data_IF_990787896849
#
_entry.id   IF_990787896849
#
_cell.length_a   1.000
_cell.length_b   1.000
_cell.length_c   1.000
_cell.angle_alpha   90.00
_cell.angle_beta   90.00
_cell.angle_gamma   90.00
#
_symmetry.space_group_name_H-M   'P 1'
#
loop_
_entity.id
_entity.type
_entity.pdbx_description
1 polymer ?
#
# COMPACT_ATOMS: atom_id res chain seq x y z
N UNK A 1 17.40 -13.46 -5.46
CA UNK A 1 16.68 -13.48 -4.44
C UNK A 1 15.24 -12.93 -5.08
N UNK A 2 14.37 -13.81 -3.79
CA UNK A 2 12.74 -13.79 -4.28
C UNK A 2 11.99 -12.37 -4.97
N UNK A 3 12.03 -12.11 -5.72
CA UNK A 3 10.84 -11.17 -6.03
C UNK A 3 9.77 -10.67 -4.83
N UNK A 4 9.86 -10.39 -4.10
CA UNK A 4 8.79 -10.09 -2.83
C UNK A 4 7.41 -9.46 -4.17
N UNK A 5 6.41 -9.85 -4.74
CA UNK A 5 5.69 -9.93 -5.25
C UNK A 5 4.64 -9.00 -4.80
N UNK A 6 4.89 -7.75 -4.28
CA UNK A 6 3.77 -6.91 -3.97
C UNK A 6 2.41 -6.92 -5.43
N UNK A 7 1.06 -7.51 -4.93
CA UNK A 7 0.24 -6.99 -5.95
C UNK A 7 -0.57 -5.76 -5.74
N UNK A 8 -0.66 -5.26 -7.27
CA UNK A 8 -1.29 -3.85 -6.81
C UNK A 8 -2.26 -3.99 -7.97
N UNK A 9 -3.59 -3.68 -7.84
CA UNK A 9 -4.97 -3.66 -8.34
C UNK A 9 -5.27 -2.87 -9.46
N UNK A 10 -6.16 -2.78 -10.22
CA UNK A 10 -6.21 -2.28 -11.00
C UNK A 10 -7.06 -0.55 -10.47
N UNK A 11 -7.06 0.60 -11.06
CA UNK A 11 -7.58 1.60 -10.46
C UNK A 11 -8.76 1.67 -10.94
N UNK A 12 -9.63 2.21 -9.69
CA UNK A 12 -10.99 2.76 -9.26
C UNK A 12 -11.30 3.58 -9.00
N UNK A 13 -12.45 4.32 -8.98
CA UNK A 13 -12.97 5.84 -8.95
C UNK A 13 -14.21 6.08 -8.03
N UNK A 14 -14.13 7.34 -7.63
CA UNK A 14 -15.69 8.00 -7.79
C UNK A 14 -15.51 9.29 -8.26
N UNK A 15 -16.44 10.20 -7.83
CA UNK A 15 -16.62 11.14 -8.46
C UNK A 15 -14.94 12.56 -8.06
N UNK A 16 -14.60 11.89 -6.73
CA UNK A 16 -13.72 12.60 -6.46
C UNK A 16 -12.44 12.43 -5.90
N UNK A 17 -11.94 11.05 -6.02
CA UNK A 17 -10.71 10.50 -6.13
C UNK A 17 -10.66 8.91 -7.16
N UNK A 18 -8.98 9.13 -7.34
CA UNK A 18 -8.43 7.91 -8.13
C UNK A 18 -7.95 6.75 -6.73
N UNK A 19 -8.44 4.87 -6.73
CA UNK A 19 -7.89 4.58 -5.99
C UNK A 19 -7.43 3.35 -6.39
N UNK A 20 -7.25 2.88 -5.06
CA UNK A 20 -5.77 0.88 -5.78
C UNK A 20 -5.96 0.31 -4.60
N UNK A 21 -5.90 -0.73 -4.38
CA UNK A 21 -5.33 -1.77 -3.35
C UNK A 21 -4.17 -2.39 -3.47
N UNK A 22 -3.09 -2.11 -2.35
CA UNK A 22 -1.55 -2.88 -2.39
C UNK A 22 -1.90 -3.54 -1.57
N UNK A 23 -1.21 -5.30 -2.12
CA UNK A 23 -1.33 -6.47 -0.92
C UNK A 23 -0.07 -6.58 -1.16
N UNK A 24 0.29 -6.82 -0.21
CA UNK A 24 1.92 -6.59 0.51
C UNK A 24 2.02 -8.37 1.18
N UNK A 25 3.05 -9.39 0.49
CA UNK A 25 4.07 -10.72 1.18
C UNK A 25 3.68 -10.37 2.43
N UNK A 26 3.39 -11.45 3.16
CA UNK A 26 3.67 -11.95 5.03
C UNK A 26 4.84 -11.39 5.34
N UNK A 27 5.49 -11.17 4.39
CA UNK A 27 7.24 -11.23 5.54
C UNK A 27 7.00 -9.26 5.26
N UNK A 28 5.86 -8.76 4.76
CA UNK A 28 6.29 -7.46 4.41
C UNK A 28 5.38 -6.66 5.65
N UNK A 29 4.29 -7.64 6.14
CA UNK A 29 3.38 -7.07 6.79
C UNK A 29 3.19 -6.51 8.15
N UNK A 30 4.83 -6.97 8.59
CA UNK A 30 5.13 -6.20 10.32
C UNK A 30 5.63 -5.64 9.86
N UNK A 31 6.28 -5.02 8.53
CA UNK A 31 6.77 -4.03 8.64
C UNK A 31 5.48 -2.65 8.62
N UNK A 32 4.76 -2.74 8.41
CA UNK A 32 3.22 -2.17 8.27
C UNK A 32 3.04 -1.26 9.91
N UNK A 33 3.24 0.12 10.28
CA UNK A 33 2.76 0.28 11.34
C UNK A 33 1.21 0.01 12.08
N UNK A 34 1.09 -0.17 13.36
CA UNK A 34 -0.36 -0.50 13.84
C UNK A 34 -1.10 1.05 14.09
N UNK A 35 0.15 2.09 14.62
CA UNK A 35 -0.44 3.26 15.27
C UNK A 35 -0.73 4.24 14.29
N UNK A 36 -0.44 4.03 13.05
CA UNK A 36 -1.26 5.27 11.83
C UNK A 36 -1.11 4.61 10.89
N UNK A 37 -1.38 5.81 9.96
CA UNK A 37 -1.49 5.82 8.37
C UNK A 37 0.40 6.25 7.87
N UNK A 38 0.54 5.32 7.46
CA UNK A 38 2.05 5.72 6.46
C UNK A 38 1.73 6.55 6.02
N UNK A 39 2.90 7.50 5.46
CA UNK A 39 3.70 8.41 4.77
C UNK A 39 3.75 7.98 3.63
N UNK A 40 4.54 8.96 2.11
CA UNK A 40 5.02 7.81 1.00
C UNK A 40 6.17 7.83 1.51
N UNK A 41 6.86 8.52 2.26
CA UNK A 41 8.22 8.21 2.71
C UNK A 41 8.71 6.40 3.20
N UNK A 42 7.03 6.56 4.06
CA UNK A 42 7.27 5.29 4.77
C UNK A 42 6.93 3.92 4.14
N UNK A 43 5.56 4.16 2.95
CA UNK A 43 4.90 3.15 1.90
C UNK A 43 6.44 2.68 0.88
N UNK A 44 7.31 3.92 0.58
CA UNK A 44 8.15 3.61 -0.56
C UNK A 44 9.41 3.06 0.34
N UNK A 45 9.49 2.72 1.69
CA UNK A 45 10.55 2.44 2.72
C UNK A 45 10.48 0.61 2.25
N UNK A 46 9.16 0.63 2.46
CA UNK A 46 8.80 -0.86 2.59
C UNK A 46 8.53 -1.86 1.01
N UNK A 47 8.91 -0.85 -0.09
CA UNK A 47 9.25 -1.58 -1.57
C UNK A 47 7.75 -1.25 -2.28
N UNK A 48 6.57 -0.56 -2.02
CA UNK A 48 5.49 0.03 -2.33
C UNK A 48 5.97 1.15 -3.88
N UNK A 49 5.86 0.67 -4.91
CA UNK A 49 5.97 1.68 -5.80
C UNK A 49 5.27 2.23 -6.62
N UNK A 50 4.53 3.65 -6.63
CA UNK A 50 3.84 3.89 -7.09
C UNK A 50 4.23 5.49 -7.91
N UNK A 51 3.48 6.43 -9.02
CA UNK A 51 3.40 7.55 -9.20
C UNK A 51 3.24 8.40 -7.81
N UNK A 52 3.52 9.75 -8.40
CA UNK A 52 3.04 10.59 -6.85
C UNK A 52 1.72 10.81 -6.98
N UNK A 53 1.38 11.43 -5.85
CA UNK A 53 0.39 11.67 -5.17
C UNK A 53 -0.80 10.90 -4.65
N UNK A 54 -0.13 9.51 -4.73
CA UNK A 54 -1.08 8.18 -4.19
C UNK A 54 -0.97 8.39 -2.11
N UNK A 55 -1.65 8.65 -1.27
CA UNK A 55 -2.09 8.65 0.47
C UNK A 55 -2.87 7.26 0.70
N UNK A 56 -1.90 6.93 1.66
CA UNK A 56 -2.11 5.72 2.27
C UNK A 56 -3.69 6.25 3.08
N UNK A 57 -4.53 5.91 2.82
CA UNK A 57 -5.75 6.28 3.71
C UNK A 57 -6.61 5.13 4.21
N UNK A 58 -6.41 4.42 4.44
CA UNK A 58 -6.83 3.10 5.11
C UNK A 58 -6.23 1.94 5.16
N UNK A 59 -5.92 1.38 6.19
CA UNK A 59 -5.28 -0.04 6.36
C UNK A 59 -6.46 -1.43 6.51
N UNK A 60 -6.42 -2.36 5.50
CA UNK A 60 -7.55 -3.73 5.31
C UNK A 60 -7.19 -4.53 6.16
N UNK A 61 -7.64 -4.90 7.70
CA UNK A 61 -7.18 -6.27 7.99
C UNK A 61 -7.75 -7.48 7.87
N UNK A 62 -8.22 -8.12 6.90
CA UNK A 62 -8.79 -9.07 7.06
C UNK A 62 -8.36 -10.16 8.15
N UNK A 63 -9.02 -10.65 9.08
CA UNK A 63 -9.22 -11.57 10.11
C UNK A 63 -9.25 -13.00 9.32
#
# INVERSE_FOLDING_TARGET
>A
MSQKNIFYSDKYYDNEYEYRHVVLPKELVKLVPKTHLMSEAEWRSIGVQQSQGWVHYMTHQPG
#
